data_IF_581526345134
#
_entry.id   IF_581526345134
#
_cell.length_a   1.000
_cell.length_b   1.000
_cell.length_c   1.000
_cell.angle_alpha   90.00
_cell.angle_beta   90.00
_cell.angle_gamma   90.00
#
_symmetry.space_group_name_H-M   'P 1'
#
loop_
_entity.id
_entity.type
_entity.pdbx_description
1 polymer ?
#
# COMPACT_ATOMS: atom_id res chain seq x y z
N UNK A 1 -36.37 27.65 1.40
CA UNK A 1 -36.37 26.33 1.21
C UNK A 1 -34.55 26.41 0.38
N UNK A 2 -34.00 27.46 -0.05
CA UNK A 2 -32.95 27.45 -0.07
C UNK A 2 -31.41 27.30 0.73
N UNK A 3 -32.06 27.51 1.82
CA UNK A 3 -31.57 27.99 3.58
C UNK A 3 -30.79 26.64 3.43
N UNK A 4 -31.79 25.88 4.21
CA UNK A 4 -31.91 24.53 4.65
C UNK A 4 -31.16 23.27 3.71
N UNK A 5 -31.99 23.69 2.11
CA UNK A 5 -30.60 22.77 1.65
C UNK A 5 -28.98 23.30 1.79
N UNK A 6 -28.82 24.46 1.99
CA UNK A 6 -27.50 24.94 1.97
C UNK A 6 -27.11 24.24 3.10
N UNK A 7 -27.65 24.31 4.59
CA UNK A 7 -27.34 23.62 6.03
C UNK A 7 -27.19 21.81 5.72
N UNK A 8 -28.18 21.52 4.69
CA UNK A 8 -27.47 20.14 4.26
C UNK A 8 -26.61 19.61 3.82
N UNK A 9 -26.09 20.58 2.81
CA UNK A 9 -24.98 20.07 1.95
C UNK A 9 -23.76 20.71 2.53
N UNK A 10 -24.07 21.20 3.63
CA UNK A 10 -22.61 21.54 4.44
C UNK A 10 -22.50 20.81 5.53
N UNK A 11 -23.35 19.88 5.65
CA UNK A 11 -23.62 19.13 6.93
C UNK A 11 -23.21 18.11 6.54
N UNK A 12 -23.37 17.43 5.57
CA UNK A 12 -23.01 15.92 4.60
C UNK A 12 -21.74 16.42 3.94
N UNK A 13 -21.04 17.74 3.77
CA UNK A 13 -19.62 17.81 3.54
C UNK A 13 -18.62 17.45 4.56
N UNK A 14 -19.29 17.94 5.60
CA UNK A 14 -18.51 17.57 6.88
C UNK A 14 -18.21 16.16 6.87
N UNK A 15 -19.63 15.90 7.09
CA UNK A 15 -19.26 13.74 7.14
C UNK A 15 -18.67 13.36 6.22
N UNK A 16 -18.53 13.48 4.97
CA UNK A 16 -18.04 13.16 3.84
C UNK A 16 -16.38 13.43 4.46
N UNK A 17 -15.89 14.13 4.46
CA UNK A 17 -14.62 14.95 4.95
C UNK A 17 -13.53 14.49 6.56
N UNK A 18 -14.71 14.36 7.51
CA UNK A 18 -14.04 13.33 8.93
C UNK A 18 -14.32 12.04 8.47
N UNK A 19 -15.45 11.37 7.28
CA UNK A 19 -14.92 9.84 6.68
C UNK A 19 -13.60 9.67 6.31
N UNK A 20 -13.22 10.50 4.90
CA UNK A 20 -12.08 10.59 4.22
C UNK A 20 -10.89 10.79 4.86
N UNK A 21 -10.60 11.24 6.17
CA UNK A 21 -9.69 11.24 7.09
C UNK A 21 -9.85 9.95 7.74
N UNK A 22 -10.32 9.44 8.38
CA UNK A 22 -10.58 8.53 9.57
C UNK A 22 -10.28 7.06 8.17
N UNK A 23 -10.94 7.11 7.24
CA UNK A 23 -10.19 5.82 6.56
C UNK A 23 -8.90 5.93 5.82
N UNK A 24 -8.31 7.39 5.93
CA UNK A 24 -6.85 7.58 5.26
C UNK A 24 -5.94 6.75 6.63
N UNK A 25 -6.50 7.29 7.75
CA UNK A 25 -5.03 6.91 8.92
C UNK A 25 -5.24 4.97 9.04
N UNK A 26 -6.65 4.27 9.26
CA UNK A 26 -7.34 3.09 9.43
C UNK A 26 -6.41 2.04 7.96
N UNK A 27 -6.64 2.72 7.26
CA UNK A 27 -5.48 2.22 5.78
C UNK A 27 -4.21 2.22 6.37
N UNK A 28 -3.41 3.45 6.65
CA UNK A 28 -2.15 3.28 6.83
C UNK A 28 -1.55 2.65 7.95
N UNK A 29 -2.29 1.94 8.90
CA UNK A 29 -1.95 1.26 9.96
C UNK A 29 -1.70 -0.57 9.66
N UNK A 30 -2.97 -0.72 8.97
CA UNK A 30 -3.69 -2.00 8.59
C UNK A 30 -2.67 -2.56 7.24
N UNK A 31 -2.34 -1.86 6.56
CA UNK A 31 -1.66 -2.38 5.33
C UNK A 31 -0.32 -2.42 4.89
N UNK A 32 0.87 -1.95 6.37
CA UNK A 32 1.72 -2.41 6.09
C UNK A 32 2.48 -3.34 7.00
N UNK A 33 1.85 -4.19 7.51
CA UNK A 33 2.24 -5.44 8.57
C UNK A 33 2.11 -6.44 7.53
N UNK A 34 1.62 -6.91 6.52
CA UNK A 34 1.69 -8.14 5.60
C UNK A 34 1.68 -7.55 4.54
N UNK A 35 2.53 -8.95 3.50
CA UNK A 35 3.10 -8.66 2.24
C UNK A 35 1.71 -8.77 1.45
N UNK A 36 1.95 -7.80 0.29
CA UNK A 36 0.79 -7.37 -0.65
C UNK A 36 0.28 -8.27 -1.18
N UNK A 37 1.48 -9.21 -1.82
CA UNK A 37 1.06 -10.71 -3.08
C UNK A 37 0.76 -12.15 -2.23
N UNK A 38 1.13 -12.06 -0.76
CA UNK A 38 0.28 -13.47 -0.08
C UNK A 38 -0.32 -13.69 0.72
N UNK A 39 -0.21 -12.57 1.44
CA UNK A 39 -1.09 -11.70 2.74
C UNK A 39 -0.93 -12.40 3.45
N UNK A 40 0.07 -13.52 3.85
CA UNK A 40 0.36 -14.44 4.62
C UNK A 40 1.82 -14.14 5.66
N UNK A 41 3.04 -13.46 5.14
CA UNK A 41 4.27 -13.09 5.47
C UNK A 41 3.36 -11.57 6.24
N UNK A 42 3.83 -11.73 7.54
CA UNK A 42 3.75 -10.55 8.33
C UNK A 42 5.17 -9.91 8.85
N UNK A 43 5.16 -8.71 8.61
CA UNK A 43 6.61 -7.94 8.22
C UNK A 43 6.17 -7.85 9.83
N UNK A 44 7.37 -7.64 10.33
CA UNK A 44 7.91 -7.03 11.49
C UNK A 44 8.93 -5.58 11.46
N UNK A 45 8.62 -4.64 12.06
CA UNK A 45 8.97 -3.40 11.83
C UNK A 45 10.19 -3.07 10.53
N UNK A 46 9.75 -2.41 9.41
CA UNK A 46 10.45 -2.39 8.52
C UNK A 46 11.35 -3.34 7.49
N UNK A 47 10.87 -4.60 7.50
CA UNK A 47 11.49 -5.90 6.85
C UNK A 47 10.63 -5.61 5.77
N UNK A 48 10.95 -5.95 4.34
CA UNK A 48 10.51 -6.29 3.23
C UNK A 48 10.51 -5.20 2.19
N UNK A 49 10.88 -5.60 0.96
CA UNK A 49 10.96 -5.20 -0.61
C UNK A 49 9.98 -4.19 -0.90
N UNK A 50 10.37 -2.25 -1.07
CA UNK A 50 9.09 -2.08 -1.66
C UNK A 50 9.31 -1.91 -2.90
N UNK A 51 8.16 -1.93 -3.93
CA UNK A 51 8.18 -1.43 -5.15
C UNK A 51 8.22 -0.01 -5.72
N UNK A 52 9.51 0.09 -6.47
CA UNK A 52 9.17 1.24 -6.65
C UNK A 52 7.99 2.17 -7.64
N UNK A 53 7.16 1.54 -8.38
CA UNK A 53 6.00 1.74 -9.46
C UNK A 53 5.00 2.36 -8.06
N UNK A 54 4.68 1.04 -7.36
CA UNK A 54 3.42 0.79 -6.61
C UNK A 54 3.44 1.40 -5.29
N UNK A 55 4.59 1.43 -4.33
CA UNK A 55 5.15 1.54 -3.04
C UNK A 55 4.77 0.96 -2.16
N UNK A 56 4.71 -0.69 -2.56
CA UNK A 56 3.83 -1.99 -1.82
C UNK A 56 4.68 -2.61 -1.44
N UNK A 57 4.92 -3.08 -0.24
CA UNK A 57 5.51 -3.92 0.59
C UNK A 57 5.69 -5.46 0.35
N UNK A 58 6.49 -6.14 -0.03
CA UNK A 58 6.01 -7.40 -0.40
C UNK A 58 7.37 -8.41 0.38
N UNK A 59 7.03 -9.64 0.26
CA UNK A 59 8.28 -10.09 1.37
C UNK A 59 9.06 -10.69 -0.02
N UNK A 60 10.48 -10.99 0.88
CA UNK A 60 11.33 -11.04 -0.20
C UNK A 60 11.16 -12.02 -0.75
N UNK A 61 10.35 -13.35 -0.48
CA UNK A 61 9.97 -14.60 -2.07
C UNK A 61 9.08 -13.90 -2.87
N UNK A 62 8.26 -13.31 -2.58
CA UNK A 62 7.23 -12.63 -3.76
C UNK A 62 8.05 -11.49 -4.37
N UNK A 63 9.01 -10.63 -3.83
CA UNK A 63 9.84 -9.33 -4.46
C UNK A 63 11.03 -10.01 -5.59
N UNK A 64 11.57 -11.62 -5.30
CA UNK A 64 12.67 -12.02 -5.63
C UNK A 64 12.17 -11.90 -7.42
N UNK A 65 11.04 -11.76 -8.00
CA UNK A 65 10.67 -12.01 -9.25
C UNK A 65 10.74 -10.57 -10.04
N UNK A 66 11.50 -9.60 -9.71
CA UNK A 66 12.04 -8.66 -9.97
C UNK A 66 13.07 -8.99 -10.97
N UNK A 67 13.12 -9.21 -12.46
CA UNK A 67 13.75 -9.79 -13.59
C UNK A 67 15.10 -8.69 -13.60
N UNK A 68 16.27 -9.04 -13.64
CA UNK A 68 17.41 -8.09 -13.54
C UNK A 68 17.17 -7.44 -15.09
N UNK A 69 17.05 -6.26 -14.96
CA UNK A 69 17.40 -5.83 -16.41
C UNK A 69 17.81 -5.95 -17.20
N UNK A 70 17.60 -6.91 -18.51
CA UNK A 70 18.77 -7.31 -19.50
C UNK A 70 19.94 -6.47 -19.54
N UNK A 71 21.17 -7.87 -18.74
CA UNK A 71 22.33 -7.52 -19.08
C UNK A 71 23.23 -7.94 -17.60
N UNK A 72 22.26 -9.72 -17.37
CA UNK A 72 23.63 -10.17 -16.40
C UNK A 72 23.76 -11.42 -17.44
N UNK A 73 24.54 -11.14 -18.25
CA UNK A 73 25.41 -12.75 -19.05
C UNK A 73 26.14 -13.10 -18.09
N UNK A 74 25.91 -14.57 -18.23
CA UNK A 74 26.75 -15.60 -17.78
C UNK A 74 27.56 -15.66 -17.53
N UNK A 75 27.81 -16.51 -16.03
CA UNK A 75 28.90 -17.56 -15.41
C UNK A 75 28.88 -17.49 -13.72
N UNK A 76 28.35 -19.13 -13.44
CA UNK A 76 28.88 -19.93 -12.78
C UNK A 76 28.38 -20.57 -12.43
N UNK A 77 27.81 -21.83 -13.02
CA UNK A 77 28.13 -23.67 -12.25
C UNK A 77 29.10 -23.43 -11.76
N UNK A 78 28.87 -23.26 -10.58
CA UNK A 78 30.27 -23.88 -9.05
C UNK A 78 29.58 -24.32 -7.82
N UNK A 79 29.69 -26.13 -8.21
CA UNK A 79 30.01 -26.96 -6.98
C UNK A 79 28.50 -27.06 -6.45
#
# INVERSE_FOLDING_TARGET
>A
RSRKLKEELDSLQQQLAIKSVTRTQDKKLVDLRLCRLCFKTKFADGVGRVCSDCQQRVCPQCGAFSKPKWNAKRNKVSR
#
